data_IF_198679121439
#
_entry.id   IF_198679121439
#
_cell.length_a   1.000
_cell.length_b   1.000
_cell.length_c   1.000
_cell.angle_alpha   90.00
_cell.angle_beta   90.00
_cell.angle_gamma   90.00
#
_symmetry.space_group_name_H-M   'P 1'
#
loop_
_entity.id
_entity.type
_entity.pdbx_description
1 polymer ?
#
# COMPACT_ATOMS: atom_id res chain seq x y z
N UNK A 1 6.89 -10.10 13.78
CA UNK A 1 7.17 -9.26 11.84
C UNK A 1 7.69 -7.90 12.41
N UNK A 2 8.59 -7.28 12.31
CA UNK A 2 9.15 -5.96 12.59
C UNK A 2 8.44 -5.10 11.39
N UNK A 3 7.55 -4.12 11.65
CA UNK A 3 6.97 -2.67 11.07
C UNK A 3 7.86 -2.17 9.93
N UNK A 4 7.60 -1.62 8.75
CA UNK A 4 8.21 -1.25 8.24
C UNK A 4 8.88 -0.31 8.97
N UNK A 5 10.44 0.62 8.51
CA UNK A 5 11.05 1.97 8.94
C UNK A 5 10.17 2.90 8.00
N UNK A 6 9.93 3.76 9.13
CA UNK A 6 9.67 5.12 9.04
C UNK A 6 10.02 5.85 7.48
N UNK A 7 11.54 5.72 7.36
CA UNK A 7 12.16 6.03 6.44
C UNK A 7 13.18 4.77 5.85
N UNK A 8 12.85 3.95 4.81
CA UNK A 8 13.44 3.20 4.08
C UNK A 8 13.02 2.84 2.89
N UNK A 9 13.81 1.71 2.46
CA UNK A 9 13.63 0.84 0.82
C UNK A 9 13.73 -0.33 1.57
N UNK A 10 12.64 -1.32 1.56
CA UNK A 10 12.25 -2.91 1.22
C UNK A 10 11.68 -3.06 0.11
N UNK A 11 12.42 -4.68 -0.17
CA UNK A 11 12.05 -5.39 -1.25
C UNK A 11 10.82 -6.66 -0.86
N UNK A 12 9.25 -6.88 -1.16
CA UNK A 12 8.98 -7.70 -1.22
C UNK A 12 8.24 -8.67 -2.16
N UNK A 13 8.66 -9.65 -2.06
CA UNK A 13 8.69 -10.54 -3.30
C UNK A 13 7.47 -12.01 -2.81
N UNK A 14 6.15 -11.64 -3.40
CA UNK A 14 5.50 -12.59 -3.35
C UNK A 14 4.91 -13.53 -4.05
N UNK A 15 5.06 -15.11 -3.67
CA UNK A 15 5.21 -16.30 -4.69
C UNK A 15 4.08 -16.07 -5.17
N UNK A 16 4.04 -16.16 -6.79
CA UNK A 16 3.04 -16.42 -7.65
C UNK A 16 2.62 -17.78 -7.23
N UNK A 17 2.75 -19.15 -6.40
CA UNK A 17 1.68 -19.74 -6.36
C UNK A 17 2.05 -20.03 -4.85
N UNK A 18 0.53 -20.10 -4.18
CA UNK A 18 0.88 -20.29 -2.30
C UNK A 18 1.31 -21.78 -2.73
N UNK A 19 2.57 -22.09 -1.84
CA UNK A 19 2.96 -23.77 -1.70
C UNK A 19 1.23 -24.38 -0.67
N UNK A 20 0.99 -25.73 -1.30
CA UNK A 20 0.52 -26.10 -0.50
C UNK A 20 1.10 -26.51 1.14
N UNK A 21 -0.01 -26.05 1.73
CA UNK A 21 0.63 -25.84 3.44
C UNK A 21 1.78 -25.58 3.68
N UNK A 22 2.21 -23.91 3.04
CA UNK A 22 3.19 -23.06 3.54
C UNK A 22 2.25 -21.82 4.01
N UNK A 23 2.72 -21.76 5.11
CA UNK A 23 2.05 -20.37 5.72
C UNK A 23 2.83 -19.00 4.57
N UNK A 24 1.71 -18.67 3.76
CA UNK A 24 1.84 -17.35 2.46
C UNK A 24 2.37 -16.73 3.72
N UNK A 25 3.63 -15.89 2.72
CA UNK A 25 4.00 -14.40 3.08
C UNK A 25 2.68 -13.51 4.01
N UNK A 26 2.88 -13.40 4.93
CA UNK A 26 1.68 -12.97 6.11
C UNK A 26 0.90 -11.39 5.40
N UNK A 27 2.43 -10.83 4.68
CA UNK A 27 2.25 -9.61 3.88
C UNK A 27 1.15 -9.90 2.65
N UNK A 28 1.88 -10.50 2.24
CA UNK A 28 0.79 -11.09 0.52
C UNK A 28 -0.79 -11.45 0.94
N UNK A 29 -0.76 -12.08 1.81
CA UNK A 29 -2.03 -12.41 2.53
C UNK A 29 -2.81 -11.56 2.62
N UNK A 30 -2.43 -10.02 3.49
CA UNK A 30 -3.05 -9.29 3.66
C UNK A 30 -3.54 -8.49 2.54
N UNK A 31 -2.64 -8.03 1.83
CA UNK A 31 -2.27 -7.36 0.63
C UNK A 31 -3.26 -7.96 -0.41
N UNK A 32 -3.35 -8.72 -0.79
CA UNK A 32 -4.37 -9.95 -1.02
C UNK A 32 -6.07 -9.70 -0.64
N UNK A 33 -5.89 -9.66 0.79
CA UNK A 33 -7.27 -9.49 1.54
C UNK A 33 -7.82 -8.20 1.26
N UNK A 34 -7.30 -6.86 1.00
CA UNK A 34 -6.99 -5.69 0.83
C UNK A 34 -7.26 -5.44 -0.75
N UNK A 35 -7.33 -6.23 -1.42
CA UNK A 35 -7.75 -5.87 -3.30
C UNK A 35 -9.49 -6.79 -3.04
N UNK A 36 -10.03 -6.19 -3.92
CA UNK A 36 -11.08 -6.29 -3.88
C UNK A 36 -11.99 -5.95 -5.71
N UNK A 37 -12.34 -6.59 -5.88
CA UNK A 37 -13.12 -6.59 -7.70
C UNK A 37 -12.70 -5.63 -7.41
N UNK A 38 -12.66 -4.44 -9.21
CA UNK A 38 -12.42 -3.05 -9.19
C UNK A 38 -11.84 -1.83 -8.73
N UNK A 39 -11.39 -2.48 -7.13
CA UNK A 39 -10.19 -1.51 -6.67
C UNK A 39 -8.81 -1.86 -6.82
N UNK A 40 -8.69 -0.29 -7.53
CA UNK A 40 -7.07 -0.17 -7.63
C UNK A 40 -6.48 0.27 -6.69
N UNK A 41 -5.39 -0.48 -5.53
CA UNK A 41 -4.89 -0.15 -4.57
C UNK A 41 -3.79 0.82 -4.59
N UNK A 42 -3.24 1.33 -5.86
CA UNK A 42 -2.37 1.65 -6.42
C UNK A 42 -2.64 2.71 -7.01
N UNK A 43 -3.89 3.00 -7.34
CA UNK A 43 -4.06 4.28 -8.21
C UNK A 43 -4.16 5.86 -7.60
N UNK A 44 -4.03 6.19 -7.92
CA UNK A 44 -4.03 7.47 -7.60
C UNK A 44 -5.14 8.25 -7.37
N UNK A 45 -5.20 8.85 -6.28
CA UNK A 45 -6.79 9.55 -5.55
C UNK A 45 -6.78 11.02 -6.82
N UNK A 46 -7.96 10.97 -7.62
CA UNK A 46 -8.14 12.03 -8.67
C UNK A 46 -8.30 13.23 -8.56
N UNK A 47 -7.60 14.31 -9.13
CA UNK A 47 -7.30 15.80 -8.74
C UNK A 47 -9.01 16.01 -8.20
N UNK A 48 -9.96 15.80 -9.12
CA UNK A 48 -10.97 16.51 -8.73
C UNK A 48 -11.58 15.86 -7.22
N UNK A 49 -10.98 14.66 -6.66
CA UNK A 49 -11.61 14.37 -5.73
C UNK A 49 -11.60 15.30 -4.62
N UNK A 50 -13.24 15.47 -4.12
CA UNK A 50 -12.98 16.07 -2.56
C UNK A 50 -12.49 15.90 -1.59
N UNK A 51 -11.65 16.09 -1.26
CA UNK A 51 -10.90 15.26 0.01
C UNK A 51 -10.54 16.28 1.02
N UNK A 52 -10.56 16.47 2.38
CA UNK A 52 -10.28 17.17 3.61
C UNK A 52 -8.95 17.11 3.91
N UNK A 53 -8.52 18.80 4.05
CA UNK A 53 -6.94 18.66 4.47
C UNK A 53 -6.93 18.14 5.47
N UNK A 54 -5.31 17.82 5.31
CA UNK A 54 -4.76 16.88 6.72
C UNK A 54 -3.66 17.57 7.08
N UNK A 55 -3.95 18.35 8.42
CA UNK A 55 -2.30 19.29 8.87
C UNK A 55 -1.45 18.69 9.62
N UNK A 56 -1.62 16.81 9.44
CA UNK A 56 -0.82 16.07 10.21
C UNK A 56 0.76 15.83 9.45
N UNK A 57 1.37 15.30 10.36
CA UNK A 57 2.72 15.05 9.95
C UNK A 57 2.20 14.53 8.56
N UNK A 58 3.29 15.05 7.36
CA UNK A 58 2.88 14.67 6.29
C UNK A 58 4.01 13.80 5.85
N UNK A 59 3.61 12.56 5.25
CA UNK A 59 4.66 11.42 4.73
C UNK A 59 4.43 11.48 3.30
N UNK A 60 5.58 10.89 2.62
CA UNK A 60 5.70 10.41 0.99
C UNK A 60 6.13 8.88 1.08
N UNK A 61 5.91 8.46 0.36
CA UNK A 61 6.29 6.77 0.13
C UNK A 61 5.85 6.69 -1.61
N UNK A 62 7.41 5.95 -2.25
CA UNK A 62 6.94 5.45 -3.20
C UNK A 62 6.76 3.87 -3.46
N UNK A 63 6.25 2.97 -4.19
CA UNK A 63 5.62 2.00 -3.87
C UNK A 63 5.97 1.03 -5.53
N UNK A 64 7.18 0.84 -5.89
CA UNK A 64 7.67 0.21 -6.96
C UNK A 64 7.46 -1.19 -7.34
N UNK A 65 7.20 -2.12 -8.60
CA UNK A 65 7.50 -3.33 -8.56
C UNK A 65 6.47 -3.80 -9.72
N UNK A 66 6.11 -5.31 -9.24
CA UNK A 66 5.36 -5.97 -9.75
C UNK A 66 4.26 -6.72 -8.73
N UNK A 67 3.30 -6.48 -9.02
CA UNK A 67 1.38 -7.08 -8.34
C UNK A 67 0.88 -7.34 -9.29
N UNK A 68 0.43 -9.07 -8.97
CA UNK A 68 -0.19 -9.85 -9.69
C UNK A 68 -0.15 -9.90 -11.24
N UNK A 69 1.16 -9.56 -11.80
CA UNK A 69 1.57 -9.55 -12.91
C UNK A 69 1.54 -7.91 -13.77
N UNK A 70 0.90 -7.16 -13.06
CA UNK A 70 0.80 -5.64 -13.19
C UNK A 70 2.25 -5.38 -12.91
N UNK A 71 2.93 -4.04 -13.39
CA UNK A 71 4.17 -3.14 -12.89
C UNK A 71 3.15 -2.30 -12.27
N UNK A 72 3.64 -1.89 -10.96
CA UNK A 72 3.09 -0.75 -10.23
C UNK A 72 4.57 0.71 -10.01
N UNK A 73 3.80 1.47 -9.97
CA UNK A 73 5.05 2.68 -10.08
C UNK A 73 3.93 3.78 -9.34
N UNK A 74 3.84 3.44 -7.97
CA UNK A 74 2.83 4.23 -7.13
C UNK A 74 3.25 5.50 -6.23
N UNK A 75 3.22 6.87 -5.97
CA UNK A 75 3.39 7.68 -5.18
C UNK A 75 2.00 7.92 -4.65
N UNK A 76 2.72 7.80 -3.09
CA UNK A 76 1.44 8.65 -1.80
C UNK A 76 2.26 9.83 -1.29
N UNK A 77 1.05 10.29 -0.59
CA UNK A 77 1.07 11.15 -0.28
C UNK A 77 0.24 11.87 1.02
N UNK A 78 0.88 11.64 2.30
CA UNK A 78 -0.13 11.89 3.52
C UNK A 78 -0.59 13.22 4.00
N UNK A 79 -1.05 14.35 3.00
CA UNK A 79 -1.61 15.60 2.60
C UNK A 79 -3.21 15.30 2.92
N UNK A 80 -3.92 14.41 3.13
CA UNK A 80 -5.29 14.88 2.73
C UNK A 80 -5.78 13.59 3.16
N UNK A 81 -7.26 14.08 3.29
CA UNK A 81 -7.70 12.31 3.83
C UNK A 81 -8.09 11.54 2.91
N UNK A 82 -8.31 11.42 1.17
CA UNK A 82 -8.33 10.78 0.29
C UNK A 82 -7.13 10.15 0.61
N UNK A 83 -5.60 11.01 0.34
CA UNK A 83 -4.57 9.75 0.36
C UNK A 83 -4.46 9.34 2.10
N UNK A 84 -4.32 9.73 3.15
CA UNK A 84 -4.94 9.08 3.96
C UNK A 84 -5.58 7.44 4.19
N UNK A 85 -6.66 8.03 3.77
CA UNK A 85 -7.46 6.40 3.45
C UNK A 85 -6.96 5.19 2.51
N UNK A 86 -6.29 6.10 1.57
CA UNK A 86 -5.51 5.31 0.57
C UNK A 86 -4.52 4.82 1.19
N UNK A 87 -3.60 5.24 1.67
CA UNK A 87 -2.33 4.89 2.40
C UNK A 87 -2.65 3.77 3.12
N UNK A 88 -3.54 3.70 4.08
CA UNK A 88 -4.36 2.87 4.75
C UNK A 88 -4.94 1.53 4.85
N UNK A 89 -5.12 1.43 2.79
CA UNK A 89 -5.32 0.49 2.34
C UNK A 89 -4.27 -0.31 1.93
N UNK A 90 -2.85 0.18 2.10
CA UNK A 90 -1.89 -0.21 1.64
C UNK A 90 -0.85 -1.30 2.72
N UNK A 91 -1.78 -1.01 4.48
CA UNK A 91 -0.82 -1.75 5.62
C UNK A 91 -1.19 -3.15 5.45
N UNK A 92 0.00 -3.80 5.61
CA UNK A 92 1.39 -3.26 6.12
C UNK A 92 2.05 -2.68 5.29
N UNK A 93 2.23 -2.86 4.23
CA UNK A 93 3.21 -1.87 3.19
C UNK A 93 3.89 -0.56 3.70
N UNK A 94 2.88 0.36 4.15
CA UNK A 94 3.13 1.58 4.96
C UNK A 94 2.69 1.81 6.20
N UNK A 95 4.09 2.05 6.78
CA UNK A 95 3.82 2.40 8.35
C UNK A 95 2.56 3.22 8.87
N UNK A 96 2.00 2.80 9.90
CA UNK A 96 0.80 3.50 10.49
C UNK A 96 1.18 4.80 10.57
N UNK A 97 0.02 5.92 9.93
CA UNK A 97 0.00 7.13 10.14
C UNK A 97 -0.05 7.11 12.09
N UNK A 98 0.69 7.82 12.13
CA UNK A 98 0.38 8.51 13.59
C UNK A 98 0.80 10.01 14.14
#
# INVERSE_FOLDING_TARGET
MKDPPVNGTWDVTCPSRRKSGGRGNAFCDRLEGRTAPGIDLFAPVPADALCSAEYDRPATATVAGRWKGRRVDARFDRTNGCETARWGRLRPLLPPAH
#
